data_IF_943299102582
#
_entry.id   IF_943299102582
#
_cell.length_a   1.000
_cell.length_b   1.000
_cell.length_c   1.000
_cell.angle_alpha   90.00
_cell.angle_beta   90.00
_cell.angle_gamma   90.00
#
_symmetry.space_group_name_H-M   'P 1'
#
loop_
_entity.id
_entity.type
_entity.pdbx_description
1 polymer ?
#
# COMPACT_ATOMS: atom_id res chain seq x y z
N UNK A 1 14.71 -12.40 -0.54
CA UNK A 1 14.24 -12.46 -1.57
C UNK A 1 13.75 -11.31 -2.79
N UNK A 2 14.10 -11.41 -4.36
CA UNK A 2 13.80 -10.37 -5.19
C UNK A 2 12.37 -10.74 -5.74
N UNK A 3 11.59 -9.60 -6.27
CA UNK A 3 10.76 -9.21 -6.86
C UNK A 3 11.51 -8.54 -8.05
N UNK A 4 12.51 -8.39 -8.64
CA UNK A 4 12.93 -7.25 -9.46
C UNK A 4 12.26 -7.65 -10.35
N UNK A 5 12.22 -9.19 -11.47
CA UNK A 5 12.13 -10.19 -12.62
C UNK A 5 10.42 -10.06 -12.52
N UNK A 6 9.37 -9.68 -11.64
CA UNK A 6 7.89 -9.84 -11.54
C UNK A 6 7.36 -9.64 -12.93
N UNK A 7 6.43 -10.40 -13.69
CA UNK A 7 5.53 -9.87 -14.53
C UNK A 7 4.84 -9.31 -13.86
N UNK A 8 4.07 -8.10 -14.03
CA UNK A 8 3.56 -7.22 -13.39
C UNK A 8 2.03 -7.00 -13.72
N UNK A 9 1.89 -8.57 -14.37
CA UNK A 9 0.17 -8.25 -14.20
C UNK A 9 -0.09 -9.01 -13.04
N UNK A 10 0.71 -10.51 -12.83
CA UNK A 10 0.32 -10.99 -11.02
C UNK A 10 1.53 -10.48 -10.49
N UNK A 11 0.82 -10.64 -8.94
CA UNK A 11 2.57 -10.51 -8.24
C UNK A 11 2.03 -11.83 -6.81
N UNK A 12 3.15 -12.05 -6.08
CA UNK A 12 2.73 -13.13 -5.19
C UNK A 12 2.49 -12.46 -3.90
N UNK A 13 1.68 -12.78 -2.96
CA UNK A 13 1.59 -12.56 -2.07
C UNK A 13 2.36 -12.68 -0.90
N UNK A 14 3.22 -11.83 -0.23
CA UNK A 14 3.82 -12.10 0.86
C UNK A 14 3.33 -12.72 1.78
N UNK A 15 1.93 -12.28 2.63
CA UNK A 15 1.75 -12.71 3.64
C UNK A 15 0.78 -13.92 3.33
N UNK A 16 0.26 -13.76 2.43
CA UNK A 16 -0.64 -15.40 2.03
C UNK A 16 -0.40 -15.98 0.48
N UNK A 17 -0.27 -17.10 0.59
CA UNK A 17 0.30 -17.81 -0.80
C UNK A 17 -1.09 -17.14 -1.88
N UNK A 18 -1.24 -16.38 -2.21
CA UNK A 18 -2.04 -16.20 -3.41
C UNK A 18 -1.37 -14.99 -4.37
N UNK A 19 -1.71 -14.85 -5.54
CA UNK A 19 -1.59 -13.84 -6.03
C UNK A 19 -2.54 -12.80 -6.13
N UNK A 20 -2.30 -11.45 -6.90
CA UNK A 20 -3.15 -10.02 -7.28
C UNK A 20 -2.26 -9.95 -8.33
N UNK A 21 -3.50 -9.02 -9.16
CA UNK A 21 -2.92 -8.37 -10.57
C UNK A 21 -2.37 -6.89 -9.80
N UNK A 22 -1.48 -6.31 -10.74
CA UNK A 22 -0.77 -5.04 -9.71
C UNK A 22 -2.27 -4.10 -10.41
N UNK A 23 -3.01 -4.34 -11.31
CA UNK A 23 -3.84 -3.07 -11.42
C UNK A 23 -4.76 -3.77 -10.35
N UNK A 24 -4.93 -4.44 -9.64
CA UNK A 24 -6.24 -4.70 -8.81
C UNK A 24 -5.76 -3.48 -7.15
N UNK A 25 -4.62 -3.18 -6.96
CA UNK A 25 -4.16 -2.83 -6.01
C UNK A 25 -3.43 -1.99 -6.12
N UNK A 26 -2.93 -1.08 -5.14
CA UNK A 26 -2.67 0.44 -4.71
C UNK A 26 -1.40 -0.62 -3.41
N UNK A 27 -0.26 0.34 -4.12
CA UNK A 27 1.17 0.40 -2.87
C UNK A 27 1.24 1.58 -2.17
N UNK A 28 0.55 1.46 -0.89
CA UNK A 28 1.04 2.86 -0.02
C UNK A 28 2.54 2.56 0.99
N UNK A 29 3.35 3.48 1.09
CA UNK A 29 4.73 3.67 1.38
C UNK A 29 4.61 4.68 2.65
N UNK A 30 3.42 5.22 2.60
CA UNK A 30 3.21 6.14 3.34
C UNK A 30 2.81 5.99 4.76
N UNK A 31 3.38 5.59 6.00
CA UNK A 31 2.92 4.87 7.20
C UNK A 31 1.84 5.38 7.45
N UNK A 32 1.64 6.82 7.97
CA UNK A 32 0.28 7.40 8.31
C UNK A 32 -0.99 7.28 7.98
N UNK A 33 -0.93 6.88 6.40
CA UNK A 33 -1.64 6.43 5.32
C UNK A 33 -2.41 5.51 5.90
N UNK A 34 -0.93 4.27 5.73
CA UNK A 34 -1.83 3.25 5.93
C UNK A 34 -2.10 2.31 7.18
N UNK A 35 -1.68 3.86 7.94
CA UNK A 35 -2.27 3.25 9.63
C UNK A 35 -3.69 3.73 9.80
N UNK A 36 -3.81 4.55 8.90
CA UNK A 36 -5.27 5.25 8.59
C UNK A 36 -6.27 4.52 8.48
N UNK A 37 -5.73 3.61 7.09
CA UNK A 37 -6.68 2.67 6.47
C UNK A 37 -6.53 1.31 7.60
N UNK A 38 -5.37 0.59 7.84
CA UNK A 38 -5.93 -0.35 9.19
C UNK A 38 -6.76 -0.07 10.45
N UNK A 39 -6.88 0.86 10.51
CA UNK A 39 -7.77 1.51 12.02
C UNK A 39 -9.19 1.83 10.98
N UNK A 40 -9.42 1.80 10.01
CA UNK A 40 -10.39 1.90 9.28
C UNK A 40 -10.82 0.46 9.14
N UNK A 41 -10.05 -0.48 9.15
CA UNK A 41 -10.69 -2.06 9.16
C UNK A 41 -10.35 -2.35 7.27
N UNK A 42 -9.59 -1.56 7.17
CA UNK A 42 -9.26 -1.94 5.61
C UNK A 42 -7.56 -2.30 5.60
N UNK A 43 -7.30 -3.81 5.79
CA UNK A 43 -6.29 -4.60 5.98
C UNK A 43 -4.97 -5.00 4.56
N UNK A 44 -3.44 -4.85 4.86
CA UNK A 44 -2.89 -4.96 3.48
C UNK A 44 -3.23 -6.07 3.32
N UNK A 45 -3.05 -6.78 2.10
CA UNK A 45 -3.03 -8.28 1.34
C UNK A 45 -1.60 -8.74 1.19
N UNK A 46 -0.52 -7.62 1.68
CA UNK A 46 0.98 -7.89 1.18
C UNK A 46 1.47 -6.90 2.17
N UNK A 47 2.61 -7.39 2.82
CA UNK A 47 3.93 -5.96 2.56
C UNK A 47 5.37 -6.73 2.34
N UNK A 48 6.44 -5.80 2.15
CA UNK A 48 7.39 -6.51 1.48
C UNK A 48 7.92 -4.72 1.70
N UNK A 49 9.72 -5.06 1.43
CA UNK A 49 10.39 -4.12 1.56
C UNK A 49 10.85 -3.64 0.44
N UNK A 50 11.22 -2.37 -0.35
CA UNK A 50 11.33 -2.03 -1.35
C UNK A 50 12.50 -0.51 -1.01
N UNK A 51 13.11 0.02 -1.91
CA UNK A 51 14.33 0.64 -1.63
C UNK A 51 13.90 2.10 -2.84
N UNK A 52 13.46 3.02 -2.11
CA UNK A 52 13.35 4.28 -2.85
C UNK A 52 14.41 4.95 -3.74
N UNK A 53 14.31 6.18 -4.41
CA UNK A 53 14.91 7.13 -5.10
C UNK A 53 15.81 7.36 -4.92
N UNK A 54 16.15 7.59 -3.05
CA UNK A 54 17.30 8.22 -2.65
C UNK A 54 18.10 6.64 -2.33
N UNK A 55 17.80 5.75 -2.60
CA UNK A 55 18.52 3.94 -1.57
C UNK A 55 18.18 3.78 -0.44
N UNK A 56 17.28 4.64 -0.12
CA UNK A 56 16.77 4.40 1.29
C UNK A 56 15.85 2.61 1.92
N UNK A 57 15.85 2.07 2.25
CA UNK A 57 14.55 0.81 2.61
C UNK A 57 13.37 1.49 2.76
N UNK A 58 12.32 1.13 2.31
CA UNK A 58 10.87 1.33 2.38
C UNK A 58 9.94 0.17 2.70
N UNK A 59 9.02 0.57 3.62
CA UNK A 59 8.05 -1.20 3.86
C UNK A 59 7.10 0.15 2.48
N UNK A 60 6.51 -1.04 1.88
CA UNK A 60 5.89 -0.83 1.12
C UNK A 60 4.20 -2.35 1.52
N UNK A 61 3.28 -1.41 1.93
CA UNK A 61 2.05 -2.18 1.56
C UNK A 61 1.09 -2.29 0.61
N UNK A 62 0.56 -3.40 0.63
CA UNK A 62 -0.35 -4.12 -0.59
C UNK A 62 -1.79 -3.94 -0.37
N UNK A 63 -2.50 -2.66 -0.77
CA UNK A 63 -4.32 -2.37 -0.55
C UNK A 63 -4.98 -3.32 -1.49
N UNK A 64 -5.74 -3.39 -1.68
CA UNK A 64 -7.00 -4.19 -3.11
C UNK A 64 -7.74 -2.23 -2.86
N UNK A 65 -7.32 -2.49 -3.94
CA UNK A 65 -7.92 -0.41 -4.71
C UNK A 65 -9.45 -0.45 -4.28
N UNK A 66 -10.19 -1.23 -4.29
CA UNK A 66 -11.66 -1.67 -4.35
C UNK A 66 -12.04 -0.98 -2.86
N UNK A 67 -11.23 -1.52 -1.65
CA UNK A 67 -11.40 -1.71 -0.11
C UNK A 67 -10.51 -0.18 0.11
N UNK A 68 -10.16 0.55 -0.61
CA UNK A 68 -9.39 1.78 -0.57
C UNK A 68 -10.37 3.00 -0.92
N UNK A 69 -11.19 3.17 -1.53
CA UNK A 69 -11.97 4.08 -1.90
C UNK A 69 -12.70 5.32 -1.45
N UNK A 70 -13.00 4.24 -0.15
CA UNK A 70 -13.79 5.02 0.76
C UNK A 70 -12.35 5.84 1.88
N UNK A 71 -11.62 4.74 2.47
CA UNK A 71 -10.54 5.39 3.48
C UNK A 71 -9.59 6.47 2.40
N UNK A 72 -9.63 6.60 1.38
CA UNK A 72 -8.69 7.13 0.56
C UNK A 72 -9.50 8.70 0.53
N UNK A 73 -10.68 8.90 0.58
CA UNK A 73 -11.35 10.14 1.55
C UNK A 73 -11.12 10.73 2.41
N UNK A 74 -10.60 9.66 3.22
CA UNK A 74 -10.43 10.28 4.55
C UNK A 74 -9.22 10.55 4.77
N UNK A 75 -8.26 9.94 4.15
CA UNK A 75 -7.13 10.15 3.84
C UNK A 75 -6.72 11.66 3.31
N UNK A 76 -7.63 12.06 2.41
CA UNK A 76 -7.74 13.61 1.90
C UNK A 76 -7.54 14.43 2.45
N UNK A 77 -8.99 14.38 3.41
CA UNK A 77 -9.25 15.03 4.16
C UNK A 77 -8.39 15.51 5.23
N UNK A 78 -7.86 14.15 6.07
CA UNK A 78 -7.15 14.84 6.87
C UNK A 78 -5.82 15.24 6.44
N UNK A 79 -5.61 14.85 5.68
CA UNK A 79 -3.90 15.45 4.87
C UNK A 79 -4.18 17.49 4.79
N UNK A 80 -5.72 17.90 4.27
CA UNK A 80 -6.26 19.25 4.46
C UNK A 80 -6.13 19.34 5.65
N UNK A 81 -6.46 18.86 6.65
CA UNK A 81 -6.70 19.08 7.82
C UNK A 81 -5.48 19.73 8.50
N UNK A 82 -3.90 18.97 8.67
CA UNK A 82 -2.60 18.66 8.75
C UNK A 82 -1.95 19.94 8.06
N UNK A 83 -2.14 20.20 6.90
CA UNK A 83 -2.03 21.23 6.02
C UNK A 83 -2.44 22.96 6.61
N UNK A 84 -3.45 23.02 7.09
CA UNK A 84 -4.15 24.21 7.80
C UNK A 84 -3.51 24.65 9.09
N UNK A 85 -3.05 23.27 9.77
CA UNK A 85 -2.38 23.42 11.25
C UNK A 85 -1.38 23.78 11.41
#
# INVERSE_FOLDING_TARGET
MTINNIDYDYLQSHLNPRSYKANEVVRIINMKQAKLYICNNVYPIDIYSGIDKKGNTILVMVFLKEQTQQVYELWKNWMLEEDTL
#
